data_IF_599867476564
#
_entry.id   IF_599867476564
#
_cell.length_a   1.000
_cell.length_b   1.000
_cell.length_c   1.000
_cell.angle_alpha   90.00
_cell.angle_beta   90.00
_cell.angle_gamma   90.00
#
_symmetry.space_group_name_H-M   'P 1'
#
loop_
_entity.id
_entity.type
_entity.pdbx_description
1 polymer ?
#
# COMPACT_ATOMS: atom_id res chain seq x y z
N UNK A 1 -8.14 -17.14 8.51
CA UNK A 1 -7.12 -16.19 8.38
C UNK A 1 -7.09 -15.06 7.05
N UNK A 2 -7.70 -13.83 7.43
CA UNK A 2 -7.46 -12.75 6.35
C UNK A 2 -6.62 -12.40 5.67
N UNK A 3 -6.66 -12.86 3.98
CA UNK A 3 -5.30 -12.61 3.02
C UNK A 3 -5.46 -11.08 2.34
N UNK A 4 -5.36 -10.10 2.75
CA UNK A 4 -5.68 -8.91 1.78
C UNK A 4 -4.04 -8.39 0.89
N UNK A 5 -4.12 -8.20 -0.10
CA UNK A 5 -2.97 -7.98 -0.98
C UNK A 5 -4.05 -6.48 -1.93
N UNK A 6 -2.77 -5.67 -1.74
CA UNK A 6 -3.31 -4.32 -2.47
C UNK A 6 -1.78 -4.15 -3.67
N UNK A 7 -2.20 -4.12 -4.91
CA UNK A 7 -1.12 -3.94 -5.91
C UNK A 7 -1.83 -3.35 -7.03
N UNK A 8 -0.57 -2.21 -7.35
CA UNK A 8 -0.94 -1.38 -8.89
C UNK A 8 -0.45 -1.84 -9.91
N UNK A 9 -2.03 -0.94 -10.87
CA UNK A 9 -1.44 -1.33 -12.23
C UNK A 9 -0.41 -0.21 -12.11
N UNK A 10 0.71 -0.67 -13.81
CA UNK A 10 1.73 0.56 -14.10
C UNK A 10 0.91 1.21 -15.32
N UNK A 11 1.62 2.67 -15.10
CA UNK A 11 0.78 3.93 -15.40
C UNK A 11 0.81 3.41 -16.91
N UNK A 12 -0.49 3.87 -17.40
CA UNK A 12 -1.04 3.59 -18.83
C UNK A 12 0.02 4.27 -20.16
N UNK A 13 0.72 5.46 -19.41
CA UNK A 13 2.13 5.61 -20.42
C UNK A 13 2.80 5.46 -19.91
N UNK A 14 4.11 4.48 -20.70
CA UNK A 14 5.19 4.87 -20.28
C UNK A 14 5.70 6.20 -20.49
N UNK A 15 5.74 6.78 -19.49
CA UNK A 15 6.55 8.78 -19.63
C UNK A 15 8.04 8.08 -20.34
N UNK A 16 7.81 8.02 -21.84
CA UNK A 16 9.39 7.43 -22.51
C UNK A 16 10.59 8.30 -22.02
N UNK A 17 10.41 9.18 -21.35
CA UNK A 17 11.60 9.61 -20.64
C UNK A 17 12.16 9.67 -18.92
N UNK A 18 11.25 9.28 -18.41
CA UNK A 18 10.80 9.25 -16.92
C UNK A 18 11.20 7.99 -16.17
N UNK A 19 11.20 8.20 -15.00
CA UNK A 19 11.65 7.40 -13.67
C UNK A 19 10.18 6.70 -13.75
N UNK A 20 9.89 5.05 -13.68
CA UNK A 20 9.30 4.31 -14.01
C UNK A 20 8.52 4.48 -11.99
N UNK A 21 7.44 5.46 -11.86
CA UNK A 21 6.87 6.00 -10.65
C UNK A 21 6.81 4.41 -9.33
N UNK A 22 6.78 2.93 -10.47
CA UNK A 22 6.53 1.70 -9.13
C UNK A 22 7.81 1.59 -8.76
N UNK A 23 9.14 1.32 -9.89
CA UNK A 23 10.19 0.97 -9.22
C UNK A 23 11.17 2.11 -8.32
N UNK A 24 10.33 3.09 -8.81
CA UNK A 24 10.94 4.65 -7.15
C UNK A 24 10.11 3.83 -6.18
N UNK A 25 9.10 3.79 -6.09
CA UNK A 25 8.23 3.39 -4.93
C UNK A 25 9.00 2.01 -4.13
N UNK A 26 9.24 0.78 -4.73
CA UNK A 26 9.77 -0.75 -4.75
C UNK A 26 10.98 -0.47 -4.28
N UNK A 27 12.02 0.09 -5.28
CA UNK A 27 13.24 0.41 -4.57
C UNK A 27 13.50 0.84 -3.48
N UNK A 28 12.42 2.35 -2.88
CA UNK A 28 12.55 2.97 -1.74
C UNK A 28 12.07 1.95 -0.40
N UNK A 29 11.49 1.36 -1.08
CA UNK A 29 10.63 0.88 0.05
C UNK A 29 11.77 -0.41 0.88
N UNK A 30 12.08 -1.41 -0.71
CA UNK A 30 12.91 -2.21 -0.18
C UNK A 30 14.33 -1.76 0.28
N UNK A 31 14.94 -0.63 -0.03
CA UNK A 31 16.34 -0.30 0.86
C UNK A 31 16.02 -0.15 2.02
N UNK A 32 14.94 1.06 2.41
CA UNK A 32 14.66 1.90 3.53
C UNK A 32 13.71 1.24 4.62
N UNK A 33 12.64 0.37 3.97
CA UNK A 33 11.49 -0.10 4.87
C UNK A 33 11.77 -1.69 5.11
N UNK A 34 11.73 -2.55 4.14
CA UNK A 34 11.91 -3.72 3.72
C UNK A 34 13.08 -4.41 5.05
N UNK A 35 12.27 -5.06 5.77
CA UNK A 35 13.19 -6.20 7.47
C UNK A 35 13.67 -5.30 8.40
N UNK A 36 13.12 -3.53 8.71
CA UNK A 36 12.47 -3.05 9.51
C UNK A 36 11.86 -3.13 10.36
N UNK A 37 12.39 -2.78 12.25
CA UNK A 37 11.21 -3.24 13.25
C UNK A 37 9.49 -2.21 12.57
N UNK A 38 9.96 -1.07 12.56
CA UNK A 38 8.86 -0.19 11.88
C UNK A 38 8.46 -0.35 10.44
N UNK A 39 8.66 -1.08 9.92
CA UNK A 39 8.21 -1.72 8.27
C UNK A 39 6.81 -1.51 8.00
N UNK A 40 5.71 -1.70 8.67
CA UNK A 40 4.20 -1.88 8.58
C UNK A 40 3.97 -0.27 8.76
N UNK A 41 4.45 0.44 9.69
CA UNK A 41 4.25 2.47 9.54
C UNK A 41 5.04 2.69 8.58
N UNK A 42 6.41 2.77 8.53
CA UNK A 42 6.66 3.24 7.41
C UNK A 42 6.40 2.77 5.70
N UNK A 43 5.90 1.71 5.71
CA UNK A 43 4.92 1.25 4.45
C UNK A 43 3.79 2.26 4.44
N UNK A 44 2.95 2.26 5.43
CA UNK A 44 2.00 2.82 5.24
C UNK A 44 1.95 4.52 5.19
N UNK A 45 2.55 4.93 5.76
CA UNK A 45 2.97 6.39 5.49
C UNK A 45 3.67 7.05 3.99
N UNK A 46 4.79 5.80 3.56
CA UNK A 46 5.27 5.96 2.48
C UNK A 46 3.91 5.44 0.93
N UNK A 47 3.09 4.86 1.16
CA UNK A 47 1.98 4.51 0.17
C UNK A 47 0.73 5.79 0.29
N UNK A 48 0.50 5.99 1.62
CA UNK A 48 -0.41 7.13 1.81
C UNK A 48 0.21 8.61 1.14
N UNK A 49 1.96 9.10 1.22
CA UNK A 49 2.13 10.01 0.95
C UNK A 49 2.43 10.03 -0.95
N UNK A 50 2.56 8.95 -1.30
CA UNK A 50 2.49 8.27 -2.69
C UNK A 50 1.37 8.77 -3.26
N UNK A 51 -0.15 8.46 -3.12
CA UNK A 51 -1.61 8.91 -3.09
C UNK A 51 -1.79 10.46 -2.83
N UNK A 52 -1.32 11.17 -1.92
CA UNK A 52 -1.62 12.02 -1.54
C UNK A 52 -1.11 13.29 -2.77
N UNK A 53 0.26 13.13 -3.24
CA UNK A 53 0.75 13.84 -3.85
C UNK A 53 0.63 13.61 -5.58
N UNK A 54 0.09 12.83 -5.78
CA UNK A 54 0.13 12.19 -7.18
C UNK A 54 1.30 12.81 -8.18
N UNK A 55 2.27 12.88 -7.69
CA UNK A 55 3.13 13.46 -8.40
C UNK A 55 5.07 12.62 -8.23
N UNK A 56 5.35 11.84 -8.82
CA UNK A 56 6.67 11.41 -9.08
C UNK A 56 7.88 12.44 -8.97
N UNK A 57 7.78 13.52 -9.00
CA UNK A 57 8.61 14.31 -8.94
C UNK A 57 8.73 14.85 -7.41
N UNK A 58 7.43 14.95 -6.83
CA UNK A 58 7.61 15.18 -5.55
C UNK A 58 7.78 14.26 -4.69
N UNK A 59 7.11 13.13 -4.76
CA UNK A 59 7.77 11.69 -4.34
C UNK A 59 9.30 11.73 -4.17
N UNK A 60 9.89 11.38 -5.47
CA UNK A 60 11.57 11.22 -5.10
C UNK A 60 11.85 12.88 -4.80
N UNK A 61 11.60 13.76 -4.54
CA UNK A 61 12.20 14.62 -3.66
C UNK A 61 12.26 14.83 -2.47
N UNK A 62 11.35 13.86 -1.82
CA UNK A 62 11.06 13.68 -0.38
C UNK A 62 11.75 12.19 -0.16
N UNK A 63 11.79 10.90 -0.90
CA UNK A 63 12.36 9.76 -0.73
C UNK A 63 13.60 9.73 -1.47
N UNK A 64 13.83 10.27 -3.27
CA UNK A 64 15.13 9.73 -3.46
C UNK A 64 16.09 9.77 -2.66
N UNK A 65 16.86 8.85 -2.14
CA UNK A 65 18.41 9.25 -2.55
C UNK A 65 18.90 7.65 -2.80
N UNK A 66 19.72 7.55 -3.56
CA UNK A 66 20.61 6.49 -4.32
C UNK A 66 19.88 5.07 -4.40
N UNK A 67 18.75 4.79 -5.45
CA UNK A 67 18.20 3.64 -4.99
C UNK A 67 18.99 2.61 -6.40
N UNK A 68 19.71 2.10 -5.66
CA UNK A 68 19.97 1.13 -5.96
C UNK A 68 19.04 0.01 -7.13
N UNK A 69 19.24 -0.14 -8.46
CA UNK A 69 18.62 -1.68 -9.08
C UNK A 69 19.04 -3.18 -8.80
N UNK A 70 18.56 -3.61 -7.93
CA UNK A 70 18.71 -4.57 -7.39
C UNK A 70 17.86 -5.92 -7.72
N UNK A 71 18.44 -7.40 -8.03
CA UNK A 71 17.76 -8.12 -8.94
C UNK A 71 16.18 -8.63 -8.30
N UNK A 72 16.22 -8.11 -6.90
CA UNK A 72 14.90 -8.50 -6.09
C UNK A 72 13.67 -7.47 -6.56
N UNK A 73 14.19 -6.15 -6.74
CA UNK A 73 13.62 -5.10 -7.60
C UNK A 73 13.21 -5.57 -8.87
N UNK A 74 14.01 -6.30 -9.80
CA UNK A 74 13.71 -6.83 -10.98
C UNK A 74 12.65 -8.06 -10.70
N UNK A 75 13.04 -8.88 -10.11
CA UNK A 75 11.80 -9.96 -9.57
C UNK A 75 10.72 -9.52 -9.55
N UNK A 76 10.46 -8.81 -8.35
CA UNK A 76 8.96 -8.00 -7.57
C UNK A 76 8.30 -7.57 -8.49
N UNK A 77 9.43 -6.77 -9.38
CA UNK A 77 8.06 -5.81 -10.87
C UNK A 77 7.91 -7.09 -12.19
N UNK A 78 9.06 -8.21 -11.97
CA UNK A 78 8.19 -9.29 -12.76
C UNK A 78 7.06 -10.09 -12.13
N UNK A 79 7.01 -10.38 -10.98
CA UNK A 79 5.80 -11.56 -10.26
C UNK A 79 4.58 -10.27 -10.23
N UNK A 80 4.90 -9.01 -10.15
CA UNK A 80 3.60 -8.07 -9.86
C UNK A 80 3.38 -7.70 -11.76
N UNK A 81 3.96 -7.82 -12.97
CA UNK A 81 3.67 -7.32 -14.31
C UNK A 81 2.91 -9.13 -14.72
N UNK A 82 2.88 -10.29 -13.73
CA UNK A 82 3.01 -11.69 -14.08
C UNK A 82 1.51 -12.03 -13.80
N UNK A 83 0.94 -10.93 -12.11
CA UNK A 83 -0.08 -11.35 -11.33
C UNK A 83 -0.76 -10.31 -12.03
N UNK A 84 -1.11 -8.99 -12.67
CA UNK A 84 -1.85 -8.78 -12.91
C UNK A 84 -2.35 -8.77 -14.55
N UNK A 85 -1.20 -9.76 -15.51
CA UNK A 85 -1.95 -10.18 -16.25
C UNK A 85 -2.69 -11.81 -16.26
N UNK A 86 -1.95 -12.56 -14.92
CA UNK A 86 -2.65 -13.37 -14.72
C UNK A 86 -4.78 -13.12 -14.32
N UNK A 87 -4.43 -12.38 -13.69
CA UNK A 87 -5.55 -12.04 -12.81
C UNK A 87 -6.38 -11.13 -13.59
N UNK A 88 -6.12 -10.92 -14.93
CA UNK A 88 -6.93 -10.35 -15.79
C UNK A 88 -7.58 -8.49 -15.17
N UNK A 89 -6.27 -7.84 -14.17
CA UNK A 89 -6.86 -6.80 -14.34
C UNK A 89 -6.49 -5.77 -15.10
N UNK A 90 -7.63 -4.94 -15.33
CA UNK A 90 -7.61 -3.68 -16.86
C UNK A 90 -8.22 -2.61 -15.81
N UNK A 91 -8.42 -2.37 -14.48
CA UNK A 91 -8.57 -1.12 -13.73
C UNK A 91 -7.95 -1.01 -12.51
N UNK A 92 -8.12 0.38 -12.00
CA UNK A 92 -7.78 0.33 -10.77
C UNK A 92 -8.57 1.39 -10.06
N UNK A 93 -8.83 1.35 -8.30
CA UNK A 93 -8.52 0.35 -7.71
C UNK A 93 -8.83 -0.86 -8.52
N UNK A 94 -8.35 -1.96 -8.21
CA UNK A 94 -8.94 -3.55 -8.28
C UNK A 94 -8.23 -4.26 -6.74
N UNK A 95 -9.38 -4.83 -6.17
CA UNK A 95 -9.03 -5.53 -4.76
C UNK A 95 -9.45 -6.92 -5.31
N UNK A 96 -8.66 -7.92 -4.36
CA UNK A 96 -8.94 -9.18 -4.44
C UNK A 96 -9.23 -9.53 -2.97
N UNK A 97 -10.31 -10.60 -2.48
CA UNK A 97 -10.59 -10.80 -1.27
C UNK A 97 -10.66 -12.72 -1.42
N UNK A 98 -9.16 -13.22 -0.84
CA UNK A 98 -9.40 -14.64 -0.50
C UNK A 98 -8.97 -15.05 -1.71
N UNK A 99 -8.66 -14.50 -2.99
CA UNK A 99 -7.98 -14.69 -4.38
C UNK A 99 -9.65 -14.82 -5.76
N UNK A 100 -10.48 -14.14 -5.03
CA UNK A 100 -11.50 -13.42 -5.76
C UNK A 100 -11.47 -11.84 -5.93
N UNK A 101 -11.66 -11.76 -7.18
CA UNK A 101 -11.71 -10.32 -7.37
C UNK A 101 -13.10 -9.33 -6.55
N UNK A 102 -13.13 -8.37 -6.07
CA UNK A 102 -14.11 -7.56 -5.31
C UNK A 102 -14.83 -7.34 -6.03
N UNK A 103 -16.31 -7.74 -6.36
CA UNK A 103 -17.37 -6.88 -6.98
C UNK A 103 -17.35 -5.63 -6.94
N UNK A 104 -17.52 -5.65 -8.44
CA UNK A 104 -17.45 -3.50 -9.03
C UNK A 104 -18.75 -2.62 -8.65
N UNK A 105 -20.24 -3.22 -7.85
CA UNK A 105 -20.77 -2.88 -7.04
C UNK A 105 -20.93 -2.08 -5.82
N UNK A 106 -19.48 -3.18 -5.14
CA UNK A 106 -19.26 -3.37 -3.81
C UNK A 106 -18.40 -2.33 -3.55
N UNK A 107 -18.25 -0.78 -2.77
CA UNK A 107 -17.39 -0.01 -1.87
C UNK A 107 -17.15 -0.69 -0.90
N UNK A 108 -15.56 -0.43 -0.52
CA UNK A 108 -14.44 -0.84 0.82
C UNK A 108 -15.39 -0.68 1.69
N UNK A 109 -16.38 0.38 1.84
CA UNK A 109 -17.27 0.92 3.28
C UNK A 109 -18.40 -0.70 3.38
N UNK A 110 -18.72 -1.45 1.78
CA UNK A 110 -19.59 -2.54 1.96
C UNK A 110 -18.84 -3.93 2.52
N UNK A 111 -17.29 -3.87 2.44
CA UNK A 111 -16.78 -4.60 3.31
C UNK A 111 -16.58 -4.88 4.81
N UNK A 112 -17.33 -3.86 5.56
CA UNK A 112 -17.26 -3.64 6.88
C UNK A 112 -18.68 -4.64 6.73
N UNK A 113 -19.82 -4.34 6.06
CA UNK A 113 -20.72 -5.32 6.19
C UNK A 113 -20.84 -6.40 5.92
N UNK A 114 -19.79 -6.95 4.80
CA UNK A 114 -19.83 -8.44 4.72
C UNK A 114 -19.04 -8.65 4.96
N UNK A 115 -18.38 -9.16 6.23
CA UNK A 115 -17.26 -9.27 6.85
C UNK A 115 -17.72 -9.80 8.37
N UNK A 116 -18.23 -10.83 8.48
CA UNK A 116 -18.85 -10.47 10.39
C UNK A 116 -17.02 -10.51 11.09
N UNK A 117 -18.07 -9.84 12.37
CA UNK A 117 -16.93 -9.62 13.40
C UNK A 117 -15.61 -8.21 12.94
N UNK A 118 -15.79 -8.07 11.62
CA UNK A 118 -15.08 -6.67 11.27
C UNK A 118 -15.42 -6.03 11.82
N UNK A 119 -16.44 -5.30 11.68
CA UNK A 119 -17.15 -4.37 12.46
C UNK A 119 -16.72 -4.15 13.86
N UNK A 120 -16.82 -4.99 14.69
CA UNK A 120 -16.06 -5.47 15.76
C UNK A 120 -14.85 -5.74 16.55
N UNK A 121 -13.86 -5.87 15.40
CA UNK A 121 -12.68 -5.64 15.59
C UNK A 121 -12.27 -3.63 15.33
N UNK A 122 -12.78 -3.17 13.69
CA UNK A 122 -12.20 -1.87 13.92
C UNK A 122 -12.72 -0.97 15.33
N UNK A 123 -14.22 -1.46 15.99
CA UNK A 123 -14.32 -0.65 16.58
C UNK A 123 -13.62 -0.79 18.06
N UNK A 124 -12.84 -2.27 18.19
CA UNK A 124 -11.88 -2.57 19.35
C UNK A 124 -10.51 -1.76 18.86
N UNK A 125 -10.10 -1.82 17.66
CA UNK A 125 -9.13 -1.13 17.33
C UNK A 125 -9.42 0.50 17.80
N UNK A 126 -10.22 1.14 17.25
CA UNK A 126 -10.72 2.34 17.56
C UNK A 126 -10.35 2.92 19.31
N UNK A 127 -11.49 1.73 19.71
CA UNK A 127 -11.12 2.00 21.37
C UNK A 127 -9.69 1.96 22.05
N UNK A 128 -9.17 0.91 21.30
CA UNK A 128 -7.71 1.10 21.70
C UNK A 128 -6.64 1.84 21.50
N UNK A 129 -6.77 2.49 20.44
CA UNK A 129 -6.08 4.02 19.73
C UNK A 129 -6.79 4.77 20.52
N UNK A 130 -7.96 5.34 20.89
CA UNK A 130 -8.36 6.46 21.80
C UNK A 130 -7.93 6.51 23.00
N UNK A 131 -7.97 4.89 23.64
CA UNK A 131 -7.40 5.39 24.82
C UNK A 131 -5.57 5.54 24.84
N UNK A 132 -4.72 5.58 24.07
CA UNK A 132 -3.65 5.84 23.73
C UNK A 132 -3.27 7.15 23.52
N UNK A 133 -3.81 7.95 22.98
CA UNK A 133 -4.13 9.09 23.24
C UNK A 133 -4.35 9.99 24.85
N UNK A 134 -5.45 9.27 25.44
CA UNK A 134 -6.03 9.58 27.00
C UNK A 134 -4.90 9.23 27.73
N UNK A 135 -4.02 8.07 28.06
CA UNK A 135 -3.11 8.11 28.49
C UNK A 135 -1.82 8.66 28.48
N UNK A 136 -1.21 9.16 27.47
CA UNK A 136 -0.59 10.15 27.09
C UNK A 136 -0.88 11.40 27.43
N UNK A 137 -2.20 11.65 26.98
CA UNK A 137 -2.20 13.45 28.51
C UNK A 137 -2.54 13.05 29.70
N UNK A 138 -2.57 11.86 30.26
CA UNK A 138 -2.60 11.76 32.11
C UNK A 138 -1.77 11.37 32.73
N UNK A 139 0.05 11.55 32.23
CA UNK A 139 1.10 11.63 32.70
C UNK A 139 1.89 13.17 32.38
N UNK A 140 1.12 14.08 32.29
CA UNK A 140 1.85 15.30 32.24
C UNK A 140 1.12 16.45 33.07
N UNK A 141 0.33 15.96 34.63
CA UNK A 141 0.51 16.87 35.91
C UNK A 141 1.25 16.59 36.45
#
# INVERSE_FOLDING_TARGET
KLHISFRFLPAKKKQEEGADPREVLLSYWLNQIYGTESASEKTQLLIRDWFERESIDAFMKKYATDLEHSDELRELTTLHDGWIKEAEITKTPTLFLNGFEFPQQYSVEDLIMMVPGLTDYFQREIELSGNSIKKNMGEIV
#
